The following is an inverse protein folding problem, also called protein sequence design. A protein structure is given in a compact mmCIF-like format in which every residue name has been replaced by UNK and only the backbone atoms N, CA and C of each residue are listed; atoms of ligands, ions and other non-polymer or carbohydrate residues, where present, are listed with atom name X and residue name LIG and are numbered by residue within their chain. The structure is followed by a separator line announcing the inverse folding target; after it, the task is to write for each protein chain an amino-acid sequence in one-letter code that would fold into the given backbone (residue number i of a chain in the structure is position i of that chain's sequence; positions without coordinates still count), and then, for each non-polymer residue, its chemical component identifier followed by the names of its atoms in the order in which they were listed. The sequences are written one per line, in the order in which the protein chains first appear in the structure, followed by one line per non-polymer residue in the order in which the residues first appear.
data_IF_778164205398
#
_entry.id   IF_778164205398
#
_cell.length_a   1.000
_cell.length_b   1.000
_cell.length_c   1.000
_cell.angle_alpha   90.00
_cell.angle_beta   90.00
_cell.angle_gamma   90.00
#
_symmetry.space_group_name_H-M   'P 1'
#
loop_
_entity.id
_entity.type
_entity.pdbx_description
1 polymer ?
#
# COMPACT_ATOMS: atom_id res chain seq x y z
N UNK A 1 -17.20 -22.04 0.86
CA UNK A 1 -16.04 -22.37 -0.18
C UNK A 1 -15.22 -20.50 0.28
N UNK A 2 -13.62 -21.18 0.66
CA UNK A 2 -12.87 -20.17 0.95
C UNK A 2 -12.65 -19.57 -0.39
N UNK A 3 -12.67 -18.28 -0.04
CA UNK A 3 -12.67 -17.50 -1.21
C UNK A 3 -10.96 -17.03 -1.96
N UNK A 4 -10.38 -17.85 -3.09
CA UNK A 4 -10.03 -17.14 -3.36
C UNK A 4 -9.10 -15.89 -3.42
N UNK A 5 -7.68 -15.62 -3.11
CA UNK A 5 -7.42 -13.97 -3.63
C UNK A 5 -7.49 -13.66 -4.91
N UNK A 6 -7.65 -12.74 -5.50
CA UNK A 6 -8.42 -12.37 -6.47
C UNK A 6 -7.27 -12.14 -7.81
N UNK A 7 -6.28 -12.56 -7.30
CA UNK A 7 -4.94 -12.81 -8.21
C UNK A 7 -4.89 -13.69 -8.70
N UNK A 8 -5.10 -14.93 -8.16
CA UNK A 8 -5.18 -16.22 -8.67
C UNK A 8 -6.16 -16.38 -9.37
N UNK A 9 -7.64 -15.76 -9.90
CA UNK A 9 -8.83 -15.66 -10.87
C UNK A 9 -8.06 -15.53 -12.18
N UNK A 10 -7.20 -14.75 -12.62
CA UNK A 10 -6.79 -14.54 -13.66
C UNK A 10 -6.13 -15.38 -14.63
N UNK A 11 -4.90 -16.63 -14.36
CA UNK A 11 -4.66 -17.81 -15.10
C UNK A 11 -5.60 -18.51 -14.88
N UNK A 12 -6.77 -18.64 -13.87
CA UNK A 12 -7.78 -19.75 -14.16
C UNK A 12 -8.62 -18.93 -15.07
N UNK A 13 -9.16 -18.22 -15.46
CA UNK A 13 -9.49 -17.75 -16.30
C UNK A 13 -9.23 -17.30 -17.45
N UNK A 14 -7.65 -17.42 -18.01
CA UNK A 14 -6.83 -17.52 -19.24
C UNK A 14 -6.66 -19.26 -19.07
N UNK A 15 -6.47 -20.16 -18.63
CA UNK A 15 -6.92 -21.59 -18.59
C UNK A 15 -8.16 -22.34 -19.34
N UNK A 16 -8.86 -21.51 -18.82
CA UNK A 16 -10.67 -21.18 -19.38
C UNK A 16 -10.93 -21.14 -20.66
N UNK A 17 -10.40 -19.79 -20.52
CA UNK A 17 -10.38 -19.26 -22.16
C UNK A 17 -9.41 -20.24 -23.36
N UNK A 18 -8.44 -20.71 -22.83
CA UNK A 18 -7.50 -21.26 -23.65
C UNK A 18 -8.30 -22.49 -24.17
N UNK A 19 -8.86 -23.14 -23.06
CA UNK A 19 -10.01 -24.60 -23.17
C UNK A 19 -10.72 -24.18 -24.20
N UNK A 20 -11.87 -22.98 -24.01
CA UNK A 20 -12.84 -22.70 -24.54
C UNK A 20 -12.75 -22.48 -25.91
N UNK A 21 -11.27 -21.81 -26.37
CA UNK A 21 -11.06 -21.75 -27.90
C UNK A 21 -10.73 -22.76 -28.54
N UNK A 22 -10.86 -24.00 -27.95
CA UNK A 22 -10.15 -25.52 -28.69
C UNK A 22 -11.73 -26.03 -28.78
N UNK A 23 -13.02 -25.28 -28.41
CA UNK A 23 -14.59 -25.66 -28.62
C UNK A 23 -15.41 -24.82 -29.68
N UNK A 24 -14.42 -23.79 -30.03
CA UNK A 24 -14.77 -23.24 -31.19
C UNK A 24 -15.51 -21.74 -30.80
N UNK A 25 -15.91 -20.69 -31.40
CA UNK A 25 -16.35 -19.53 -31.07
C UNK A 25 -17.40 -19.73 -30.89
N UNK A 26 -18.75 -20.22 -31.46
CA UNK A 26 -19.95 -20.52 -31.33
C UNK A 26 -20.80 -21.42 -30.22
N UNK A 27 -19.30 -21.91 -29.23
CA UNK A 27 -19.53 -23.06 -28.37
C UNK A 27 -19.94 -21.63 -26.92
N UNK A 28 -20.86 -22.08 -26.39
CA UNK A 28 -21.68 -21.27 -25.45
C UNK A 28 -21.74 -22.32 -23.87
N UNK A 29 -21.27 -20.90 -23.07
CA UNK A 29 -21.63 -21.84 -21.71
C UNK A 29 -22.23 -21.21 -20.35
N UNK A 30 -23.74 -21.20 -20.51
CA UNK A 30 -24.71 -21.10 -20.98
C UNK A 30 -25.27 -19.78 -21.33
N UNK A 31 -25.31 -18.69 -20.73
CA UNK A 31 -25.96 -17.60 -21.70
C UNK A 31 -24.33 -16.80 -21.42
N UNK A 32 -22.99 -17.45 -21.94
CA UNK A 32 -21.87 -16.39 -21.80
C UNK A 32 -21.28 -16.86 -23.15
N UNK A 33 -20.61 -16.20 -24.30
CA UNK A 33 -19.69 -16.45 -25.14
C UNK A 33 -18.36 -16.42 -24.66
N UNK A 34 -17.79 -16.85 -25.72
CA UNK A 34 -15.69 -16.40 -25.29
C UNK A 34 -15.89 -14.84 -25.57
N UNK A 35 -16.08 -14.36 -26.51
CA UNK A 35 -16.14 -12.59 -25.95
C UNK A 35 -16.76 -11.95 -25.38
N UNK A 36 -17.61 -12.38 -24.45
CA UNK A 36 -17.98 -11.87 -23.21
C UNK A 36 -17.10 -12.02 -22.24
N UNK A 37 -16.54 -13.81 -22.09
CA UNK A 37 -15.88 -14.25 -21.47
C UNK A 37 -14.06 -13.74 -21.40
N UNK A 38 -13.96 -12.81 -22.80
CA UNK A 38 -12.49 -12.18 -23.16
C UNK A 38 -12.91 -11.15 -22.14
N UNK A 39 -14.32 -10.21 -22.50
CA UNK A 39 -14.55 -8.89 -22.05
C UNK A 39 -14.25 -9.13 -20.46
N UNK A 40 -14.78 -10.17 -19.62
CA UNK A 40 -15.12 -10.16 -18.15
C UNK A 40 -13.32 -10.29 -17.65
N UNK A 41 -12.29 -11.26 -18.66
CA UNK A 41 -11.18 -10.88 -18.64
C UNK A 41 -10.33 -9.80 -18.31
N UNK A 42 -10.72 -9.16 -19.41
CA UNK A 42 -9.93 -8.05 -19.67
C UNK A 42 -10.46 -6.47 -18.78
N UNK A 43 -11.60 -6.40 -17.97
CA UNK A 43 -12.56 -5.76 -17.22
C UNK A 43 -11.47 -6.48 -15.41
N UNK A 44 -11.44 -7.96 -15.15
CA UNK A 44 -10.68 -8.54 -14.24
C UNK A 44 -9.18 -7.46 -14.38
N UNK A 45 -8.19 -7.76 -15.19
CA UNK A 45 -6.97 -6.99 -15.28
C UNK A 45 -7.26 -5.82 -15.14
N UNK A 46 -7.83 -4.76 -16.02
CA UNK A 46 -8.29 -3.46 -15.55
C UNK A 46 -8.30 -3.23 -14.25
N UNK A 47 -9.39 -4.06 -13.14
CA UNK A 47 -9.19 -3.82 -11.79
C UNK A 47 -8.15 -3.87 -11.02
N UNK A 48 -7.88 -4.92 -11.38
CA UNK A 48 -6.28 -5.43 -10.80
C UNK A 48 -5.40 -4.63 -11.04
N UNK A 49 -4.82 -3.72 -12.34
CA UNK A 49 -4.03 -2.74 -12.46
C UNK A 49 -3.98 -1.40 -11.65
N UNK A 50 -5.73 -1.04 -11.96
CA UNK A 50 -6.47 -0.45 -11.05
C UNK A 50 -5.67 -0.24 -9.34
N UNK A 51 -5.89 -1.36 -8.75
CA UNK A 51 -5.71 -1.63 -7.37
C UNK A 51 -4.40 -1.21 -7.30
N UNK A 52 -3.37 -2.10 -7.88
CA UNK A 52 -1.71 -2.14 -7.95
C UNK A 52 -1.88 -0.75 -7.91
N UNK A 53 -2.01 0.12 -8.53
CA UNK A 53 -1.92 1.62 -8.85
C UNK A 53 -2.46 2.32 -7.15
N UNK A 54 -3.10 1.78 -6.96
CA UNK A 54 -4.34 2.79 -5.68
C UNK A 54 -2.76 1.98 -4.40
N UNK A 55 -2.80 1.14 -4.18
CA UNK A 55 -1.70 0.75 -3.17
C UNK A 55 -0.08 1.00 -3.64
N UNK A 56 -0.07 1.33 -4.56
CA UNK A 56 1.09 2.44 -4.58
C UNK A 56 1.25 3.77 -3.92
N UNK A 57 -0.15 4.08 -4.69
CA UNK A 57 -0.35 5.85 -4.11
C UNK A 57 -0.85 6.16 -2.83
N UNK A 58 -1.11 4.90 -2.27
CA UNK A 58 -1.54 4.66 -0.35
C UNK A 58 0.47 4.48 0.22
N UNK A 59 1.02 3.72 -0.37
CA UNK A 59 2.52 3.57 0.29
C UNK A 59 3.43 5.09 0.12
N UNK A 60 3.02 5.88 -1.13
CA UNK A 60 3.56 6.71 -0.90
C UNK A 60 3.08 7.74 -0.17
N UNK A 61 1.63 7.81 0.07
CA UNK A 61 1.00 9.03 0.72
C UNK A 61 1.16 8.72 2.75
N UNK A 62 1.50 7.60 2.77
CA UNK A 62 1.88 7.00 3.97
C UNK A 62 3.16 7.29 4.45
N UNK A 63 4.20 7.29 3.31
CA UNK A 63 5.79 7.79 3.77
C UNK A 63 5.67 9.16 4.12
N UNK A 64 4.87 9.91 2.80
CA UNK A 64 4.69 11.06 3.01
C UNK A 64 3.80 11.64 4.57
N UNK A 65 3.27 10.95 5.20
CA UNK A 65 2.51 11.25 6.74
C UNK A 65 3.75 11.16 7.31
N UNK A 66 4.35 9.97 7.34
CA UNK A 66 5.46 9.53 8.61
C UNK A 66 6.35 10.33 8.42
N UNK A 67 6.82 11.17 7.03
CA UNK A 67 8.20 11.51 7.10
C UNK A 67 7.55 13.16 8.01
N UNK A 68 6.48 13.84 7.66
CA UNK A 68 5.67 14.73 8.46
C UNK A 68 5.90 14.45 9.70
N UNK A 69 5.10 13.18 10.60
CA UNK A 69 5.03 13.15 11.60
C UNK A 69 7.01 13.30 12.30
N UNK A 70 7.69 12.89 11.64
CA UNK A 70 9.29 12.67 12.32
C UNK A 70 9.77 14.08 12.35
N UNK A 71 9.49 15.00 11.08
CA UNK A 71 9.78 16.56 11.20
C UNK A 71 9.06 16.86 12.65
N UNK A 72 7.61 17.22 12.31
CA UNK A 72 7.05 17.54 13.88
C UNK A 72 7.63 17.14 14.92
N UNK A 73 7.96 15.98 15.34
CA UNK A 73 8.97 15.46 16.62
C UNK A 73 10.02 15.69 16.83
N UNK A 74 10.94 15.98 15.39
CA UNK A 74 12.42 16.91 15.66
C UNK A 74 12.15 18.24 15.38
N UNK A 75 11.08 19.17 15.53
CA UNK A 75 10.95 20.24 15.69
C UNK A 75 10.65 20.41 17.57
N UNK A 76 9.70 19.39 17.79
CA UNK A 76 9.45 19.69 18.98
C UNK A 76 10.78 19.37 20.04
N UNK A 77 11.31 18.58 19.47
CA UNK A 77 12.37 18.39 20.87
C UNK A 77 13.36 19.10 20.52
N UNK A 78 13.88 19.81 19.52
CA UNK A 78 14.33 21.15 19.54
C UNK A 78 13.83 22.28 19.98
N UNK A 79 12.72 22.75 19.86
CA UNK A 79 11.63 23.84 20.32
C UNK A 79 12.03 23.51 21.95
N UNK A 80 11.69 22.45 22.35
CA UNK A 80 11.90 22.15 23.74
C UNK A 80 13.56 22.34 24.55
N UNK A 81 14.58 21.75 23.66
CA UNK A 81 15.84 22.20 23.68
C UNK A 81 16.55 23.83 24.25
N UNK A 82 15.83 23.93 22.92
CA UNK A 82 15.95 25.92 22.70
C UNK A 82 15.16 26.46 24.45
N UNK A 83 14.37 25.80 24.90
CA UNK A 83 13.35 26.42 25.68
C UNK A 83 14.25 26.16 27.45
N UNK A 84 14.93 25.06 27.16
CA UNK A 84 16.01 24.62 28.45
C UNK A 84 16.81 25.71 28.66
N UNK A 85 17.83 25.68 27.08
CA UNK A 85 18.62 26.64 27.33
C UNK A 85 18.23 28.32 27.61
N UNK A 86 17.11 28.71 27.18
CA UNK A 86 16.79 29.97 27.39
C UNK A 86 16.77 30.18 28.85
N UNK A 87 15.72 29.01 29.40
CA UNK A 87 14.52 29.34 30.69
C UNK A 87 15.68 28.78 31.82
N UNK A 88 16.28 27.55 31.34
CA UNK A 88 16.59 26.55 32.44
C UNK A 88 15.63 25.62 32.57
N UNK A 89 16.17 24.08 32.96
CA UNK A 89 15.06 22.69 32.86
C UNK A 89 14.50 22.87 34.00
N UNK A 90 14.45 23.24 35.21
CA UNK A 90 12.95 23.79 35.93
C UNK A 90 12.09 25.05 35.65
N UNK A 91 12.33 25.49 34.48
CA UNK A 91 11.25 26.87 34.58
C UNK A 91 9.69 26.18 34.29
N UNK A 92 9.09 27.40 34.46
CA UNK A 92 7.73 27.30 34.12
C UNK A 92 7.36 26.83 32.36
N UNK A 93 7.98 27.20 31.56
CA UNK A 93 8.54 27.38 30.73
C UNK A 93 8.60 25.75 29.86
N UNK A 94 9.84 25.57 30.27
CA UNK A 94 10.27 24.15 30.34
C UNK A 94 9.61 23.25 30.95
N UNK A 95 8.46 23.02 31.39
CA UNK A 95 7.37 22.18 32.10
C UNK A 95 6.37 22.48 31.19
N UNK A 96 5.78 23.47 30.03
CA UNK A 96 4.81 23.48 29.33
C UNK A 96 4.87 22.73 27.93
N UNK A 97 6.20 22.45 27.74
CA UNK A 97 6.93 21.63 26.59
C UNK A 97 6.77 20.29 26.96
N UNK A 98 6.15 19.91 25.67
CA UNK A 98 5.85 18.07 26.04
C UNK A 98 7.01 17.11 25.97
N UNK A 99 7.61 16.07 26.74
CA UNK A 99 8.84 15.13 26.52
C UNK A 99 8.40 14.53 25.18
N UNK A 100 9.01 14.77 24.44
CA UNK A 100 8.75 13.87 23.01
C UNK A 100 10.07 13.13 22.82
N UNK A 101 10.02 11.36 22.95
CA UNK A 101 11.20 10.89 22.52
C UNK A 101 11.82 11.09 21.22
N UNK A 102 12.88 11.49 20.92
CA UNK A 102 13.92 11.67 19.56
C UNK A 102 13.53 10.76 18.57
N UNK A 103 12.93 11.24 17.36
CA UNK A 103 12.56 9.54 16.46
C UNK A 103 13.55 8.74 16.37
N UNK A 104 13.72 7.50 16.92
CA UNK A 104 13.84 6.36 16.78
C UNK A 104 14.80 6.73 15.61
N UNK A 105 16.01 6.89 15.05
CA UNK A 105 16.64 6.45 14.11
C UNK A 105 16.26 5.09 13.30
N UNK A 106 15.70 5.12 12.42
CA UNK A 106 15.41 3.99 11.81
C UNK A 106 16.87 3.45 10.67
N UNK A 107 17.49 2.76 11.90
CA UNK A 107 18.76 1.79 11.50
C UNK A 107 18.09 1.29 10.11
N UNK A 108 19.18 0.96 9.25
CA UNK A 108 18.87 0.22 8.31
C UNK A 108 18.95 -1.18 8.23
N UNK A 109 18.20 -2.01 8.14
CA UNK A 109 18.15 -2.86 8.16
C UNK A 109 16.67 -3.69 8.14
N UNK A 110 16.06 -3.59 7.38
CA UNK A 110 14.71 -4.30 6.66
C UNK A 110 14.87 -3.93 5.74
N UNK A 111 15.58 -5.16 4.83
CA UNK A 111 15.63 -4.92 3.14
C UNK A 111 14.14 -5.65 2.84
N UNK A 112 13.55 -4.50 1.92
CA UNK A 112 11.87 -5.17 1.51
C UNK A 112 12.35 -5.84 0.72
N UNK A 113 12.13 -7.23 1.30
CA UNK A 113 11.86 -8.32 0.40
C UNK A 113 10.96 -7.99 -0.39
N UNK A 114 11.47 -7.97 -2.05
CA UNK A 114 10.41 -7.99 -2.85
C UNK A 114 9.43 -9.13 -2.58
N UNK A 115 8.05 -9.08 -3.47
CA UNK A 115 7.58 -10.78 -2.99
C UNK A 115 8.06 -11.50 -3.85
N UNK A 116 8.28 -12.90 -3.28
CA UNK A 116 8.57 -13.71 -3.96
C UNK A 116 6.86 -14.40 -4.72
N UNK A 117 7.32 -14.28 -6.61
CA UNK A 117 6.84 -14.94 -7.50
C UNK A 117 7.18 -16.85 -6.83
#
# INVERSE_FOLDING_TARGET
MPRRPIYDWLPYLDAVLALWTEFGEDFKVGDLTLTGARELRTDLQTTLDRLNTLQAELGLTMGERDQEISDIESFAVKFRSAVIAQYGPDSTQAARVPKVDPPRGRGGGGALRPPTV
#
